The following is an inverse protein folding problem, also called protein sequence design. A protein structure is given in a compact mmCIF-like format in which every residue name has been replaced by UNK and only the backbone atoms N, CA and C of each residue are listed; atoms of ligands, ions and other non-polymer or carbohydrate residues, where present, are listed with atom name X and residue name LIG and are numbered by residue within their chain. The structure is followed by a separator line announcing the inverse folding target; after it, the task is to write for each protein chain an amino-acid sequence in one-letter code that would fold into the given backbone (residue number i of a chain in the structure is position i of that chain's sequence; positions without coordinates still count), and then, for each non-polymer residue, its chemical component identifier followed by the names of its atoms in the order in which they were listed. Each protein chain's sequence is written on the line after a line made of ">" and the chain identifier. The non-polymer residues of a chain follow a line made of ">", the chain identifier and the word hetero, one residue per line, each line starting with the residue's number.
data_IF_088467570377
#
_entry.id   IF_088467570377
#
_cell.length_a   1.000
_cell.length_b   1.000
_cell.length_c   1.000
_cell.angle_alpha   90.00
_cell.angle_beta   90.00
_cell.angle_gamma   90.00
#
_symmetry.space_group_name_H-M   'P 1'
#
loop_
_entity.id
_entity.type
_entity.pdbx_description
1 polymer ?
#
# COMPACT_ATOMS: atom_id res chain seq x y z
N UNK A 1 -21.69 -15.11 19.65
CA UNK A 1 -20.19 -15.38 19.18
C UNK A 1 -20.14 -14.61 17.22
N UNK A 2 -20.60 -15.74 16.79
CA UNK A 2 -20.90 -15.71 15.33
C UNK A 2 -21.04 -14.33 14.83
N UNK A 3 -22.52 -14.17 15.24
CA UNK A 3 -23.50 -12.73 15.03
C UNK A 3 -22.17 -11.54 15.38
N UNK A 4 -21.30 -11.50 16.58
CA UNK A 4 -20.28 -10.55 17.13
C UNK A 4 -19.24 -10.53 15.71
N UNK A 5 -19.10 -11.92 15.34
CA UNK A 5 -18.11 -12.18 14.29
C UNK A 5 -18.47 -11.53 12.61
N UNK A 6 -19.68 -11.38 12.20
CA UNK A 6 -19.75 -11.15 11.03
C UNK A 6 -20.20 -9.41 11.15
N UNK A 7 -20.39 -8.92 12.33
CA UNK A 7 -20.41 -7.74 11.92
C UNK A 7 -19.30 -6.42 12.64
N UNK A 8 -18.25 -7.43 12.99
CA UNK A 8 -17.00 -7.07 13.55
C UNK A 8 -17.25 -5.91 14.22
N UNK A 9 -18.04 -5.33 15.28
CA UNK A 9 -18.46 -4.39 15.67
C UNK A 9 -18.05 -4.69 17.60
N UNK A 10 -17.41 -3.42 17.71
CA UNK A 10 -16.54 -3.51 18.92
C UNK A 10 -17.47 -3.08 20.20
N UNK A 11 -18.79 -2.94 20.19
CA UNK A 11 -20.04 -2.73 21.03
C UNK A 11 -20.20 -3.50 21.49
N UNK A 12 -20.49 -4.81 20.35
CA UNK A 12 -21.41 -5.82 20.56
C UNK A 12 -20.34 -7.11 21.22
N UNK A 13 -18.85 -6.46 20.48
CA UNK A 13 -17.98 -7.55 21.56
C UNK A 13 -18.12 -7.46 23.08
N UNK A 14 -18.38 -5.88 23.47
CA UNK A 14 -18.09 -5.16 24.75
C UNK A 14 -19.45 -6.18 25.09
N UNK A 15 -20.45 -5.82 25.16
CA UNK A 15 -21.74 -6.61 25.21
C UNK A 15 -21.55 -7.79 25.52
N UNK A 16 -20.85 -8.65 24.44
CA UNK A 16 -21.18 -9.90 25.12
C UNK A 16 -20.05 -10.45 26.16
N UNK A 17 -19.08 -9.86 26.28
CA UNK A 17 -18.23 -9.88 27.04
C UNK A 17 -18.69 -9.92 28.49
N UNK A 18 -19.22 -8.91 28.68
CA UNK A 18 -19.98 -8.38 29.77
C UNK A 18 -21.19 -9.00 30.52
N UNK A 19 -22.23 -9.82 29.33
CA UNK A 19 -22.77 -10.51 29.76
C UNK A 19 -22.67 -12.05 30.06
N UNK A 20 -21.22 -12.02 29.29
CA UNK A 20 -20.32 -13.66 30.02
C UNK A 20 -19.76 -13.62 30.37
N UNK A 21 -19.03 -12.53 31.48
CA UNK A 21 -18.85 -12.21 33.19
C UNK A 21 -19.70 -12.77 34.19
N UNK A 22 -20.95 -13.22 34.29
CA UNK A 22 -21.83 -13.54 34.99
C UNK A 22 -21.74 -15.20 34.90
N UNK A 23 -21.44 -16.05 33.72
CA UNK A 23 -21.39 -17.01 33.87
C UNK A 23 -20.10 -17.82 33.88
N UNK A 24 -19.39 -18.55 34.44
CA UNK A 24 -17.98 -19.19 33.94
C UNK A 24 -17.95 -19.87 33.48
N UNK A 25 -18.92 -21.01 33.10
CA UNK A 25 -18.74 -21.58 31.79
C UNK A 25 -18.65 -21.18 30.53
N UNK A 26 -19.57 -19.88 30.23
CA UNK A 26 -19.65 -18.93 28.86
C UNK A 26 -18.01 -18.49 28.69
N UNK A 27 -17.38 -18.12 29.88
CA UNK A 27 -16.04 -17.76 29.79
C UNK A 27 -14.90 -18.24 29.51
N UNK A 28 -15.23 -19.75 29.89
CA UNK A 28 -14.57 -20.94 29.51
C UNK A 28 -14.57 -21.37 27.55
N UNK A 29 -15.65 -21.59 27.65
CA UNK A 29 -16.26 -21.05 25.79
C UNK A 29 -15.57 -20.10 25.00
N UNK A 30 -16.18 -18.75 25.69
CA UNK A 30 -15.54 -17.61 25.00
C UNK A 30 -13.95 -17.59 24.78
N UNK A 31 -13.25 -17.88 25.67
CA UNK A 31 -11.45 -17.91 25.80
C UNK A 31 -11.15 -19.07 24.82
N UNK A 32 -11.68 -20.23 24.61
CA UNK A 32 -11.54 -21.43 23.44
C UNK A 32 -12.24 -20.94 22.22
N UNK A 33 -13.09 -19.87 22.11
CA UNK A 33 -13.24 -19.86 20.64
C UNK A 33 -13.19 -18.27 19.98
N UNK A 34 -13.11 -16.97 21.00
CA UNK A 34 -12.84 -15.94 20.89
C UNK A 34 -11.64 -15.55 19.77
N UNK A 35 -10.63 -16.47 19.27
CA UNK A 35 -9.61 -16.44 18.31
C UNK A 35 -9.03 -15.56 18.44
N UNK A 36 -8.88 -14.50 17.16
CA UNK A 36 -8.32 -13.27 16.56
C UNK A 36 -8.84 -12.16 16.72
N UNK A 37 -9.78 -12.00 16.85
CA UNK A 37 -11.31 -11.16 16.77
C UNK A 37 -11.42 -10.13 18.22
N UNK A 38 -10.51 -10.12 19.17
CA UNK A 38 -10.40 -9.25 20.18
C UNK A 38 -9.07 -9.99 20.99
N UNK A 39 -8.47 -8.38 21.74
CA UNK A 39 -7.33 -9.03 22.20
C UNK A 39 -7.99 -9.32 23.62
N UNK A 40 -6.57 -10.78 23.72
CA UNK A 40 -7.67 -11.45 25.08
C UNK A 40 -6.87 -10.90 26.44
N UNK A 41 -6.10 -10.03 26.30
CA UNK A 41 -5.95 -9.51 27.79
C UNK A 41 -7.19 -8.83 28.23
N UNK A 42 -8.16 -8.36 27.38
CA UNK A 42 -9.32 -7.29 27.61
C UNK A 42 -10.12 -8.23 28.44
N UNK A 43 -10.29 -9.55 27.74
CA UNK A 43 -11.34 -10.56 28.51
C UNK A 43 -10.25 -10.76 29.61
N UNK A 44 -9.02 -11.54 29.75
CA UNK A 44 -8.74 -11.49 31.00
C UNK A 44 -8.89 -10.70 32.31
N UNK A 45 -8.60 -9.24 31.58
CA UNK A 45 -8.54 -8.46 33.02
C UNK A 45 -9.40 -7.76 33.46
N UNK A 46 -10.81 -8.71 33.08
CA UNK A 46 -12.33 -8.21 33.50
C UNK A 46 -13.09 -9.41 34.29
N UNK A 47 -12.33 -10.81 34.08
CA UNK A 47 -12.17 -11.72 35.44
C UNK A 47 -12.27 -11.22 36.71
N UNK A 48 -13.35 -11.27 37.46
CA UNK A 48 -12.97 -10.97 38.95
C UNK A 48 -12.46 -12.35 39.83
N UNK A 49 -12.03 -11.92 40.95
CA UNK A 49 -10.79 -12.57 40.94
C UNK A 49 -11.49 -13.50 42.21
N UNK A 50 -10.97 -14.90 42.31
CA UNK A 50 -11.59 -15.22 43.25
C UNK A 50 -12.81 -16.11 42.34
N UNK A 51 -13.14 -16.24 41.01
CA UNK A 51 -13.93 -16.85 40.70
C UNK A 51 -13.62 -18.64 40.04
N UNK A 52 -14.52 -19.24 40.54
CA UNK A 52 -14.06 -20.96 40.08
C UNK A 52 -14.44 -20.79 38.42
N UNK A 53 -13.69 -20.77 37.81
CA UNK A 53 -13.88 -21.28 36.19
C UNK A 53 -13.38 -22.75 35.99
N UNK A 54 -14.75 -23.72 35.38
CA UNK A 54 -13.69 -24.83 35.06
C UNK A 54 -12.93 -24.88 33.40
N UNK A 55 -11.97 -25.59 33.49
CA UNK A 55 -11.13 -26.14 32.87
C UNK A 55 -10.63 -24.82 32.13
N UNK A 56 -10.55 -23.65 32.91
CA UNK A 56 -9.65 -22.73 32.84
C UNK A 56 -7.56 -22.46 32.33
N UNK A 57 -7.21 -23.18 32.69
CA UNK A 57 -5.74 -23.80 32.30
C UNK A 57 -5.93 -24.12 31.25
N UNK A 58 -6.39 -24.96 30.60
CA UNK A 58 -6.64 -25.66 29.40
C UNK A 58 -7.32 -24.78 28.33
N UNK A 59 -8.16 -23.68 28.42
CA UNK A 59 -8.39 -23.09 27.57
C UNK A 59 -7.49 -21.83 27.69
N UNK A 60 -6.98 -21.56 29.17
CA UNK A 60 -5.80 -20.04 28.32
C UNK A 60 -4.63 -20.64 27.89
N UNK A 61 -4.61 -21.67 27.94
CA UNK A 61 -3.18 -22.70 27.26
C UNK A 61 -3.21 -22.16 25.75
N UNK A 62 -4.39 -23.21 25.29
CA UNK A 62 -5.23 -23.05 23.84
C UNK A 62 -5.06 -21.68 22.96
N UNK A 63 -5.63 -20.57 23.55
CA UNK A 63 -6.11 -19.12 23.48
C UNK A 63 -4.10 -18.06 23.10
N UNK A 64 -3.12 -18.42 24.08
CA UNK A 64 -1.83 -18.41 24.36
C UNK A 64 -1.25 -19.10 22.49
N UNK A 65 -1.01 -20.29 22.41
CA UNK A 65 -1.00 -20.85 21.69
C UNK A 65 -1.53 -20.33 20.06
N UNK A 66 -3.09 -19.95 20.29
CA UNK A 66 -3.67 -19.78 18.57
C UNK A 66 -3.07 -17.99 18.99
N UNK A 67 -2.58 -17.47 19.69
CA UNK A 67 -3.05 -15.70 19.87
C UNK A 67 -1.15 -15.89 19.36
N UNK A 68 -0.03 -16.37 19.72
CA UNK A 68 1.33 -16.78 19.46
C UNK A 68 1.43 -17.37 17.53
N UNK A 69 0.94 -17.92 16.96
CA UNK A 69 0.42 -18.68 16.24
C UNK A 69 0.30 -17.19 14.85
N UNK A 70 -1.02 -16.34 15.78
CA UNK A 70 -1.41 -15.44 14.75
C UNK A 70 -0.13 -14.33 14.75
N UNK A 71 0.31 -14.05 16.03
CA UNK A 71 1.35 -13.28 15.82
C UNK A 71 3.11 -13.89 15.14
N UNK A 72 2.96 -14.79 14.95
CA UNK A 72 3.76 -15.88 13.85
C UNK A 72 3.81 -15.03 12.16
N UNK A 73 2.70 -15.44 12.15
CA UNK A 73 2.12 -15.35 10.65
C UNK A 73 1.84 -13.69 10.44
N UNK A 74 1.76 -12.94 11.23
CA UNK A 74 1.48 -11.41 11.12
C UNK A 74 2.97 -10.99 10.93
N UNK A 75 4.17 -11.48 11.69
CA UNK A 75 5.39 -11.22 11.19
C UNK A 75 6.01 -11.15 10.44
N UNK A 76 5.53 -12.76 10.13
CA UNK A 76 5.98 -13.24 8.41
C UNK A 76 5.41 -12.45 7.28
N UNK A 77 4.33 -12.21 7.13
CA UNK A 77 3.73 -10.93 6.23
C UNK A 77 4.31 -9.64 6.62
N UNK A 78 3.94 -9.24 7.59
CA UNK A 78 4.75 -7.74 8.20
C UNK A 78 6.26 -7.82 7.18
N UNK A 79 7.01 -8.73 7.61
CA UNK A 79 8.38 -8.85 6.56
C UNK A 79 7.94 -8.80 5.16
N UNK A 80 7.50 -9.84 4.77
CA UNK A 80 6.64 -9.86 3.06
C UNK A 80 6.78 -7.99 2.64
N UNK A 81 5.87 -7.78 3.53
CA UNK A 81 5.53 -6.66 2.92
C UNK A 81 6.24 -5.60 3.36
N UNK A 82 7.43 -5.48 3.80
CA UNK A 82 8.01 -4.32 3.95
C UNK A 82 9.22 -4.48 3.11
N UNK A 83 9.45 -5.86 2.47
CA UNK A 83 10.17 -5.65 1.74
C UNK A 83 10.06 -5.69 0.42
N UNK A 84 9.15 -6.36 0.22
CA UNK A 84 8.38 -6.09 -0.78
C UNK A 84 7.98 -4.21 -1.53
N UNK A 85 7.41 -3.75 -0.62
CA UNK A 85 7.57 -1.91 -0.32
C UNK A 85 8.92 -1.79 -0.90
N UNK A 86 10.22 -1.92 -0.18
CA UNK A 86 11.26 -1.41 -0.28
C UNK A 86 12.06 -1.47 -1.56
N UNK A 87 11.37 -2.99 -2.13
CA UNK A 87 11.92 -3.38 -3.78
C UNK A 87 11.42 -2.67 -4.77
N UNK A 88 10.46 -2.69 -4.46
CA UNK A 88 9.39 -1.95 -5.45
C UNK A 88 9.42 -0.25 -5.85
N UNK A 89 9.76 0.32 -4.78
CA UNK A 89 9.87 1.75 -4.33
C UNK A 89 11.50 1.92 -4.80
N UNK A 90 12.48 1.55 -4.28
CA UNK A 90 13.65 1.44 -5.06
C UNK A 90 13.56 1.07 -6.35
N UNK A 91 12.70 0.59 -7.44
CA UNK A 91 12.90 0.29 -8.54
C UNK A 91 12.13 1.39 -9.14
N UNK A 92 10.80 1.88 -9.07
CA UNK A 92 10.82 3.04 -8.94
C UNK A 92 11.39 4.42 -8.95
N UNK A 93 11.97 4.75 -8.31
CA UNK A 93 12.85 5.55 -8.14
C UNK A 93 14.19 5.19 -8.97
N UNK A 94 14.47 4.30 -8.85
CA UNK A 94 15.65 3.95 -10.15
C UNK A 94 15.31 4.24 -11.36
N UNK A 95 14.03 3.73 -11.64
CA UNK A 95 12.94 4.01 -13.27
C UNK A 95 13.08 5.64 -13.34
N UNK A 96 12.84 5.97 -12.92
CA UNK A 96 12.51 7.42 -12.67
C UNK A 96 13.88 8.36 -12.50
N UNK A 97 14.89 8.36 -12.14
CA UNK A 97 16.48 9.50 -12.40
C UNK A 97 17.02 8.45 -13.26
N UNK A 98 16.78 7.12 -13.79
CA UNK A 98 17.61 6.71 -15.25
C UNK A 98 16.91 7.88 -16.19
N UNK A 99 17.90 8.50 -16.80
CA UNK A 99 18.12 8.85 -18.28
C UNK A 99 17.70 8.17 -19.47
N UNK A 100 16.70 8.82 -20.20
CA UNK A 100 15.84 8.32 -21.71
C UNK A 100 17.00 8.71 -22.91
N UNK A 101 17.68 7.36 -23.20
CA UNK A 101 17.97 7.76 -24.62
C UNK A 101 17.12 7.84 -25.92
N UNK A 102 17.25 8.94 -26.75
CA UNK A 102 16.68 9.43 -27.54
C UNK A 102 17.51 10.14 -28.97
N UNK A 103 17.21 8.76 -30.00
CA UNK A 103 17.59 9.08 -31.49
C UNK A 103 16.84 9.47 -32.11
N UNK A 104 17.73 9.47 -33.71
CA UNK A 104 17.06 10.21 -34.52
C UNK A 104 16.10 9.95 -35.41
N UNK A 105 15.19 8.49 -34.37
CA UNK A 105 13.70 7.79 -35.10
C UNK A 105 13.08 8.49 -34.45
N UNK A 106 12.83 8.77 -33.45
CA UNK A 106 11.87 9.59 -32.83
C UNK A 106 11.03 10.36 -33.43
N UNK A 107 9.97 10.17 -33.44
CA UNK A 107 8.87 12.06 -33.69
C UNK A 107 8.14 12.60 -32.39
N UNK A 108 8.29 13.35 -32.84
CA UNK A 108 7.09 14.28 -31.75
C UNK A 108 5.53 13.90 -32.20
N UNK A 109 5.01 13.26 -31.10
CA UNK A 109 3.46 13.34 -30.95
C UNK A 109 2.51 13.93 -31.49
N UNK A 110 2.72 15.09 -31.50
CA UNK A 110 2.23 16.45 -31.91
C UNK A 110 1.80 16.80 -33.12
N UNK A 111 3.31 17.00 -34.06
CA UNK A 111 3.68 17.48 -35.17
C UNK A 111 3.98 16.63 -36.33
N UNK A 112 4.06 15.32 -35.84
CA UNK A 112 4.69 14.31 -36.47
C UNK A 112 6.10 14.03 -37.31
N UNK A 113 7.00 15.40 -36.70
CA UNK A 113 8.42 15.31 -37.15
C UNK A 113 9.44 15.19 -36.34
N UNK A 114 10.49 14.52 -36.87
CA UNK A 114 11.58 14.05 -36.12
C UNK A 114 12.12 14.79 -34.75
N UNK A 115 11.93 14.92 -33.75
CA UNK A 115 12.31 15.12 -32.50
C UNK A 115 13.43 15.84 -31.83
N UNK A 116 14.64 14.94 -33.08
CA UNK A 116 15.97 15.94 -33.08
C UNK A 116 16.14 15.87 -34.29
N UNK A 117 16.29 17.81 -34.39
CA UNK A 117 16.93 18.20 -36.07
C UNK A 117 18.48 18.42 -35.65
N UNK A 118 19.29 18.35 -36.84
CA UNK A 118 20.28 18.04 -36.52
C UNK A 118 20.78 19.54 -37.12
N UNK A 119 19.88 21.05 -36.97
CA UNK A 119 20.42 21.95 -37.55
C UNK A 119 21.01 23.09 -36.18
N UNK A 120 22.17 23.32 -36.01
CA UNK A 120 22.85 24.14 -35.20
C UNK A 120 22.08 25.64 -34.61
N UNK A 121 21.13 25.72 -35.35
CA UNK A 121 20.67 26.95 -35.27
C UNK A 121 19.39 26.84 -35.15
N UNK A 122 18.59 25.60 -34.66
CA UNK A 122 17.34 25.25 -33.92
C UNK A 122 17.54 24.32 -32.78
N UNK A 123 17.64 24.84 -31.18
CA UNK A 123 18.17 24.52 -30.23
C UNK A 123 16.35 24.17 -29.61
N UNK A 124 15.83 23.17 -30.35
CA UNK A 124 14.28 22.35 -29.64
C UNK A 124 14.15 22.28 -28.19
N UNK A 125 13.36 22.45 -27.45
CA UNK A 125 13.30 21.56 -26.47
C UNK A 125 12.57 20.36 -26.25
N UNK A 126 13.05 19.88 -25.68
CA UNK A 126 12.35 18.36 -25.80
C UNK A 126 11.52 17.99 -24.44
N UNK A 127 9.90 17.33 -24.16
CA UNK A 127 9.53 17.32 -22.87
C UNK A 127 9.14 15.53 -23.41
N UNK A 128 9.62 14.57 -22.31
CA UNK A 128 9.37 13.50 -22.08
C UNK A 128 8.83 13.00 -21.58
N UNK A 129 7.68 12.28 -21.71
CA UNK A 129 6.67 12.02 -20.18
C UNK A 129 7.10 10.36 -20.10
N UNK A 130 6.81 9.80 -18.92
CA UNK A 130 6.97 8.62 -18.50
C UNK A 130 6.54 7.18 -18.92
N UNK A 131 5.71 8.07 -19.93
CA UNK A 131 4.78 7.12 -20.67
C UNK A 131 5.35 7.06 -22.03
N UNK A 132 7.05 7.41 -22.17
CA UNK A 132 7.83 7.39 -23.46
C UNK A 132 7.12 8.08 -24.56
N UNK A 133 5.97 8.77 -24.47
CA UNK A 133 5.69 9.94 -25.19
C UNK A 133 6.74 11.25 -25.33
N UNK A 134 6.67 11.82 -26.85
CA UNK A 134 7.75 12.99 -26.75
C UNK A 134 7.15 13.78 -27.33
N UNK A 135 7.79 15.18 -27.06
CA UNK A 135 7.33 16.33 -27.83
C UNK A 135 8.19 17.12 -27.70
N UNK A 136 7.86 18.43 -28.46
CA UNK A 136 8.89 19.22 -29.08
C UNK A 136 8.39 19.99 -27.82
N UNK A 137 8.94 21.12 -26.84
CA UNK A 137 7.82 22.08 -26.04
C UNK A 137 6.98 22.80 -26.76
N UNK A 138 7.23 23.46 -27.75
CA UNK A 138 6.61 24.06 -28.57
C UNK A 138 5.33 23.68 -29.41
N UNK A 139 5.43 22.12 -29.12
CA UNK A 139 4.35 21.23 -29.67
C UNK A 139 2.86 21.60 -28.52
N UNK A 140 3.62 21.63 -27.72
CA UNK A 140 2.82 21.46 -25.98
C UNK A 140 1.92 22.82 -25.68
N UNK A 141 1.11 22.62 -25.17
CA UNK A 141 -0.06 24.21 -24.37
C UNK A 141 1.32 24.93 -23.62
N UNK A 142 1.26 25.75 -23.10
CA UNK A 142 2.25 26.64 -21.76
C UNK A 142 2.09 25.70 -20.98
N UNK A 143 3.54 24.99 -20.97
CA UNK A 143 3.64 24.01 -19.34
C UNK A 143 3.17 24.17 -18.49
N UNK A 144 2.31 25.17 -17.77
CA UNK A 144 1.56 25.55 -16.34
C UNK A 144 0.52 24.36 -16.75
N UNK A 145 -0.19 24.23 -17.49
CA UNK A 145 -1.57 23.45 -17.93
C UNK A 145 -1.73 21.83 -18.24
N UNK A 146 -0.43 21.23 -18.23
CA UNK A 146 0.32 19.45 -18.81
C UNK A 146 0.20 19.08 -17.92
N UNK A 147 -1.28 18.88 -17.31
CA UNK A 147 -1.58 17.41 -16.03
C UNK A 147 -1.15 16.02 -16.96
N UNK A 148 -1.35 15.66 -18.34
CA UNK A 148 -1.13 14.15 -18.77
C UNK A 148 -0.65 14.25 -20.13
N UNK A 149 -0.05 13.20 -20.55
CA UNK A 149 0.50 12.43 -21.84
C UNK A 149 -1.38 13.02 -22.81
N UNK A 150 -0.68 13.59 -24.24
CA UNK A 150 -1.92 13.82 -24.91
C UNK A 150 -2.53 12.66 -25.63
N UNK A 151 -1.37 11.54 -25.84
CA UNK A 151 -1.70 10.43 -26.07
C UNK A 151 -2.33 9.09 -25.19
N UNK A 152 -1.90 8.67 -24.23
CA UNK A 152 -2.15 7.81 -23.13
C UNK A 152 -2.83 8.64 -21.50
N UNK A 153 -2.95 9.74 -21.83
CA UNK A 153 -3.97 10.50 -20.62
C UNK A 153 -2.88 9.84 -19.63
N UNK A 154 -1.53 9.68 -19.02
CA UNK A 154 -0.56 9.52 -17.89
C UNK A 154 -0.51 10.71 -17.66
N UNK A 155 -0.36 10.34 -16.33
CA UNK A 155 -0.34 12.13 -15.54
C UNK A 155 1.05 12.57 -15.65
N UNK A 156 1.71 13.89 -15.87
CA UNK A 156 3.03 14.37 -15.38
C UNK A 156 2.97 14.85 -13.84
N UNK A 157 3.65 13.70 -13.80
CA UNK A 157 4.07 14.12 -11.72
C UNK A 157 5.53 15.22 -11.75
N UNK A 158 5.44 16.25 -10.75
CA UNK A 158 5.98 17.07 -10.66
C UNK A 158 7.59 17.21 -11.47
N UNK A 159 7.77 16.17 -11.99
CA UNK A 159 9.21 16.65 -12.27
C UNK A 159 9.56 15.69 -14.06
N UNK A 160 8.71 16.28 -14.52
CA UNK A 160 9.01 16.37 -15.93
C UNK A 160 10.74 16.63 -15.98
N UNK A 161 11.18 15.30 -16.99
CA UNK A 161 12.94 16.14 -17.60
C UNK A 161 12.70 16.79 -18.57
N UNK A 162 13.24 18.04 -18.54
CA UNK A 162 13.26 18.92 -19.57
C UNK A 162 14.79 18.42 -20.09
N UNK A 163 15.10 17.50 -21.33
CA UNK A 163 16.25 17.88 -21.69
C UNK A 163 16.23 18.74 -23.06
N UNK A 164 17.71 19.44 -22.92
CA UNK A 164 18.09 20.61 -24.02
C UNK A 164 19.00 19.75 -24.77
N UNK A 165 18.42 19.71 -25.97
CA UNK A 165 19.30 19.28 -27.22
C UNK A 165 20.27 19.54 -27.42
N UNK A 166 21.53 20.26 -26.62
CA UNK A 166 22.64 20.71 -26.83
C UNK A 166 23.91 19.65 -27.27
N UNK A 167 23.08 19.23 -28.52
CA UNK A 167 24.45 18.58 -29.28
C UNK A 167 25.68 18.57 -29.59
N UNK A 168 26.81 18.09 -28.61
CA UNK A 168 27.99 18.31 -28.50
C UNK A 168 28.73 17.24 -29.27
#
# INVERSE_FOLDING_TARGET
>A
ITFCKEHDDPDLWEDLISCSLKRPDFITFLLQRIGTYIDPRLLVQRIDSGMTIPGLKHSLVKLMQDYNLQVSVQEGCKKILVSDYFNLHERLVCMQQRGVLIDDEYFCGACHRKIIVKDVNQKNNIVVFYCHHLFHEECLPPLQVIVSCVICNSPKTNKSSIFNSAIK
#
